data_IF_706065674626
#
_entry.id   IF_706065674626
#
_cell.length_a   1.000
_cell.length_b   1.000
_cell.length_c   1.000
_cell.angle_alpha   90.00
_cell.angle_beta   90.00
_cell.angle_gamma   90.00
#
_symmetry.space_group_name_H-M   'P 1'
#
loop_
_entity.id
_entity.type
_entity.pdbx_description
1 polymer ?
#
# COMPACT_ATOMS: atom_id res chain seq x y z
N UNK A 1 62.82 5.18 -25.87
CA UNK A 1 61.39 6.56 -24.66
C UNK A 1 60.38 6.17 -25.56
N UNK A 2 59.39 5.00 -25.13
CA UNK A 2 58.04 5.20 -25.34
C UNK A 2 56.87 5.93 -24.27
N UNK A 3 56.08 6.55 -25.04
CA UNK A 3 55.21 7.41 -24.34
C UNK A 3 54.13 6.46 -23.43
N UNK A 4 54.20 6.78 -22.00
CA UNK A 4 53.33 6.02 -21.35
C UNK A 4 51.77 5.87 -21.50
N UNK A 5 51.54 5.90 -21.90
CA UNK A 5 49.55 5.98 -22.24
C UNK A 5 48.99 6.81 -20.66
N UNK A 6 48.38 7.63 -20.67
CA UNK A 6 47.12 8.12 -19.60
C UNK A 6 46.37 6.92 -18.77
N UNK A 7 46.60 6.14 -17.84
CA UNK A 7 45.44 5.44 -17.58
C UNK A 7 43.68 5.85 -17.62
N UNK A 8 42.79 5.26 -17.54
CA UNK A 8 41.55 5.92 -17.78
C UNK A 8 41.21 6.74 -16.31
N UNK A 9 40.26 7.36 -16.10
CA UNK A 9 39.65 7.85 -15.48
C UNK A 9 39.13 6.96 -14.26
N UNK A 10 38.95 6.27 -13.19
CA UNK A 10 38.46 5.74 -12.64
C UNK A 10 37.43 6.59 -11.40
N UNK A 11 36.18 6.95 -12.50
CA UNK A 11 34.77 7.22 -12.09
C UNK A 11 35.04 7.04 -10.58
N UNK A 12 34.47 7.70 -9.59
CA UNK A 12 34.35 7.01 -8.37
C UNK A 12 33.08 6.07 -8.19
N UNK A 13 32.98 4.47 -8.04
CA UNK A 13 31.85 3.68 -8.27
C UNK A 13 30.69 4.43 -7.42
N UNK A 14 31.13 4.78 -6.35
CA UNK A 14 30.12 5.49 -5.33
C UNK A 14 28.93 6.88 -6.46
N UNK A 15 29.51 7.33 -7.51
CA UNK A 15 29.13 8.09 -8.22
C UNK A 15 28.46 7.35 -9.39
N UNK A 16 28.32 6.37 -9.65
CA UNK A 16 27.29 5.30 -10.89
C UNK A 16 26.38 5.31 -9.79
N UNK A 17 26.58 4.30 -8.41
CA UNK A 17 25.47 4.17 -7.47
C UNK A 17 24.63 5.09 -6.92
N UNK A 18 24.96 6.20 -7.24
CA UNK A 18 24.15 7.26 -6.46
C UNK A 18 23.12 7.56 -7.69
N UNK A 19 23.77 7.46 -8.67
CA UNK A 19 22.89 7.91 -9.95
C UNK A 19 21.87 6.78 -10.08
N UNK A 20 22.66 5.30 -10.51
CA UNK A 20 20.97 4.62 -10.57
C UNK A 20 20.27 4.28 -9.60
N UNK A 21 20.59 4.74 -7.92
CA UNK A 21 19.88 4.23 -7.01
C UNK A 21 18.81 6.00 -7.40
N UNK A 22 19.49 7.12 -8.16
CA UNK A 22 18.39 8.23 -8.25
C UNK A 22 17.67 8.07 -9.61
N UNK A 23 17.76 6.82 -10.21
CA UNK A 23 16.91 6.84 -12.04
C UNK A 23 16.07 5.72 -11.02
N UNK A 24 16.27 4.84 -9.72
CA UNK A 24 15.46 3.56 -9.53
C UNK A 24 14.17 4.30 -8.91
N UNK A 25 14.77 5.44 -8.31
CA UNK A 25 13.68 6.25 -7.18
C UNK A 25 12.71 6.53 -8.36
N UNK A 26 13.55 7.65 -9.09
CA UNK A 26 12.83 8.10 -10.28
C UNK A 26 11.30 7.29 -10.96
N UNK A 27 12.18 6.19 -10.98
CA UNK A 27 10.63 5.08 -12.02
C UNK A 27 9.39 4.69 -11.27
N UNK A 28 9.58 5.42 -10.06
CA UNK A 28 8.22 5.01 -9.15
C UNK A 28 7.86 6.18 -8.73
N UNK A 29 7.56 6.81 -8.98
CA UNK A 29 7.75 8.50 -8.27
C UNK A 29 6.58 8.57 -7.46
N UNK A 30 4.91 7.80 -7.62
CA UNK A 30 3.92 7.74 -6.98
C UNK A 30 4.24 7.45 -5.76
N UNK A 31 4.67 6.25 -5.83
CA UNK A 31 5.45 5.28 -4.48
C UNK A 31 5.84 5.94 -3.50
N UNK A 32 7.20 6.39 -4.27
CA UNK A 32 8.22 7.12 -3.04
C UNK A 32 7.66 8.95 -2.68
N UNK A 33 6.98 9.25 -3.55
CA UNK A 33 6.24 10.38 -2.58
C UNK A 33 5.37 9.85 -1.72
N UNK A 34 4.70 8.69 -1.61
CA UNK A 34 3.48 8.28 -0.59
C UNK A 34 4.29 7.78 0.50
N UNK A 35 5.70 7.18 0.27
CA UNK A 35 6.27 6.87 1.19
C UNK A 35 7.14 7.38 1.92
N UNK A 36 7.49 8.72 1.17
CA UNK A 36 8.15 9.68 1.87
C UNK A 36 7.11 10.59 2.75
N UNK A 37 5.81 11.09 2.43
CA UNK A 37 4.78 11.63 3.25
C UNK A 37 4.26 10.59 4.14
N UNK A 38 4.11 9.05 4.44
CA UNK A 38 4.12 7.99 5.28
C UNK A 38 5.52 8.43 6.35
N UNK A 39 6.50 8.46 6.11
CA UNK A 39 7.62 8.47 7.04
C UNK A 39 7.48 9.95 7.67
N UNK A 40 7.51 11.11 7.05
CA UNK A 40 7.38 12.28 7.79
C UNK A 40 5.64 12.25 8.57
N UNK A 41 4.65 11.78 8.03
CA UNK A 41 3.55 11.89 9.27
C UNK A 41 4.09 10.86 10.45
N UNK A 42 4.62 9.54 10.00
CA UNK A 42 5.31 8.72 11.25
C UNK A 42 5.85 9.71 12.20
N UNK A 43 7.37 10.37 11.59
CA UNK A 43 8.10 11.28 12.11
C UNK A 43 7.20 12.14 12.99
N UNK A 44 6.21 12.84 13.06
CA UNK A 44 5.45 13.57 13.27
C UNK A 44 4.96 12.87 14.48
N UNK A 45 3.95 11.83 14.27
CA UNK A 45 3.59 10.97 15.81
C UNK A 45 4.56 10.77 16.53
N UNK A 46 5.50 10.09 15.93
CA UNK A 46 6.56 9.56 17.01
C UNK A 46 6.97 11.11 17.75
N UNK A 47 7.00 12.07 17.69
CA UNK A 47 7.07 13.36 18.56
C UNK A 47 5.80 14.05 19.35
N UNK A 48 4.82 13.29 19.28
CA UNK A 48 3.79 13.50 20.23
C UNK A 48 4.17 12.25 21.50
N UNK A 49 3.44 12.98 22.37
CA UNK A 49 3.44 12.05 23.73
C UNK A 49 2.39 10.74 23.46
N UNK A 50 2.77 9.53 23.97
CA UNK A 50 2.44 8.52 23.84
C UNK A 50 0.65 8.37 23.90
N UNK A 51 0.11 8.77 24.84
CA UNK A 51 -1.19 9.71 25.60
C UNK A 51 -1.82 10.19 24.43
N UNK A 52 -1.20 11.05 23.58
CA UNK A 52 -1.89 12.20 22.33
C UNK A 52 -1.82 11.40 20.93
N UNK A 53 -0.47 10.45 20.61
CA UNK A 53 -0.63 9.55 19.49
C UNK A 53 -1.40 8.57 19.76
N UNK A 54 -2.39 8.00 20.27
CA UNK A 54 -3.07 7.00 20.46
C UNK A 54 -4.74 7.70 20.35
N UNK A 55 -4.52 8.96 21.01
CA UNK A 55 -6.32 9.74 20.70
C UNK A 55 -5.65 10.68 19.90
N UNK A 56 -5.16 11.12 18.96
CA UNK A 56 -5.07 11.53 18.06
C UNK A 56 -5.18 10.58 16.57
N UNK A 57 -4.59 9.58 16.31
CA UNK A 57 -4.48 8.54 15.64
C UNK A 57 -6.49 8.09 15.72
N UNK A 58 -6.79 8.18 16.59
CA UNK A 58 -8.25 7.49 17.11
C UNK A 58 -9.12 8.38 16.76
N UNK A 59 -9.00 9.94 16.45
CA UNK A 59 -9.53 11.04 15.73
C UNK A 59 -9.05 11.28 14.42
N UNK A 60 -8.37 10.53 13.88
CA UNK A 60 -7.64 10.18 12.09
C UNK A 60 -7.82 9.31 11.63
N UNK A 61 -8.60 8.39 12.44
CA UNK A 61 -8.86 6.93 12.29
C UNK A 61 -10.21 7.24 11.20
N UNK A 62 -10.83 6.17 10.35
CA UNK A 62 -11.60 5.85 9.53
C UNK A 62 -13.20 5.58 10.96
N UNK A 63 -13.53 6.68 11.48
CA UNK A 63 -14.67 6.94 12.27
C UNK A 63 -16.03 6.80 11.62
N UNK A 64 -16.99 5.57 11.72
CA UNK A 64 -17.93 5.93 10.93
C UNK A 64 -18.68 7.10 10.92
N UNK A 65 -18.92 7.35 12.57
CA UNK A 65 -19.89 8.82 12.40
C UNK A 65 -18.92 10.08 11.36
N UNK A 66 -17.41 10.01 11.50
CA UNK A 66 -16.86 11.07 10.77
C UNK A 66 -16.79 10.71 8.78
N UNK A 67 -17.08 9.55 8.79
CA UNK A 67 -17.23 8.75 7.62
C UNK A 67 -18.41 8.91 7.03
N UNK A 68 -19.80 9.07 7.86
CA UNK A 68 -20.98 9.44 7.20
C UNK A 68 -21.18 10.95 6.90
N UNK A 69 -20.13 11.70 7.58
CA UNK A 69 -20.69 13.05 8.16
C UNK A 69 -19.35 14.02 6.63
N UNK A 70 -18.38 13.89 6.85
CA UNK A 70 -17.36 14.14 5.76
C UNK A 70 -16.44 12.70 5.23
N UNK A 71 -16.96 12.01 4.33
CA UNK A 71 -16.32 10.72 3.50
C UNK A 71 -15.41 11.00 3.06
N UNK A 72 -14.94 12.09 2.23
CA UNK A 72 -14.14 12.31 1.49
C UNK A 72 -12.75 12.86 2.14
N UNK A 73 -12.79 13.68 3.11
CA UNK A 73 -11.59 13.72 4.19
C UNK A 73 -11.12 12.41 5.22
N UNK A 74 -12.41 12.24 5.55
CA UNK A 74 -11.84 11.01 6.31
C UNK A 74 -10.56 9.58 5.26
N UNK A 75 -11.67 9.26 3.81
CA UNK A 75 -10.48 8.86 3.57
C UNK A 75 -9.09 9.27 2.87
N UNK A 76 -9.14 10.58 2.44
CA UNK A 76 -8.17 11.01 1.94
C UNK A 76 -6.88 11.48 3.12
N UNK A 77 -7.73 11.14 4.67
CA UNK A 77 -6.70 11.51 5.84
C UNK A 77 -6.33 10.04 6.12
N UNK A 78 -7.25 9.03 5.82
CA UNK A 78 -6.66 7.62 6.66
C UNK A 78 -6.00 6.93 5.29
N UNK A 79 -5.66 7.69 4.50
CA UNK A 79 -4.05 6.92 3.27
C UNK A 79 -3.44 7.60 3.71
N UNK A 80 -2.68 8.76 4.66
CA UNK A 80 -1.41 8.99 4.83
C UNK A 80 -0.99 8.92 6.68
N UNK A 81 -1.32 7.91 6.99
CA UNK A 81 -0.99 7.37 8.37
C UNK A 81 -0.95 6.10 8.71
N UNK A 82 -0.11 5.60 9.52
CA UNK A 82 0.42 3.85 9.73
C UNK A 82 0.61 3.45 10.65
N UNK A 83 -0.48 2.31 10.80
CA UNK A 83 -0.74 1.80 12.65
C UNK A 83 0.17 1.12 12.90
N UNK A 84 0.58 2.19 13.99
CA UNK A 84 1.63 1.12 15.33
C UNK A 84 3.25 1.98 14.72
N UNK A 85 3.17 3.28 13.88
CA UNK A 85 4.00 3.88 13.29
C UNK A 85 5.12 3.54 13.11
N UNK A 86 5.26 2.13 12.29
CA UNK A 86 6.41 0.86 11.85
C UNK A 86 6.14 1.47 10.65
N UNK A 87 7.10 2.84 10.26
CA UNK A 87 7.57 2.91 8.74
C UNK A 87 8.15 1.68 7.92
N UNK A 88 9.27 1.19 8.45
CA UNK A 88 10.09 0.60 7.65
C UNK A 88 9.70 -1.45 7.26
N UNK A 89 8.73 -1.60 7.45
CA UNK A 89 7.94 -2.70 6.69
C UNK A 89 6.89 -2.19 5.60
N UNK A 90 6.36 -0.93 5.57
CA UNK A 90 5.74 -0.20 4.81
C UNK A 90 6.88 -0.06 3.64
N UNK A 91 7.97 0.63 3.85
CA UNK A 91 9.07 0.95 3.05
C UNK A 91 9.59 0.10 1.91
N UNK A 92 9.69 -1.29 2.44
CA UNK A 92 10.18 -2.72 2.39
C UNK A 92 9.13 -3.37 1.31
N UNK A 93 7.71 -3.20 1.71
CA UNK A 93 6.40 -3.81 1.11
C UNK A 93 5.94 -2.68 -0.49
N UNK A 94 6.23 -1.28 -0.11
CA UNK A 94 5.77 -0.80 -1.24
C UNK A 94 6.73 -0.56 -2.38
N UNK A 95 8.09 -1.15 -1.86
CA UNK A 95 9.40 -0.71 -2.95
C UNK A 95 9.00 -2.10 -3.62
N UNK A 96 8.75 -3.51 -3.18
CA UNK A 96 9.17 -4.93 -3.57
C UNK A 96 7.80 -4.28 -4.70
N UNK A 97 6.68 -3.91 -3.84
CA UNK A 97 5.12 -4.82 -4.75
C UNK A 97 4.83 -3.26 -5.04
N UNK A 98 4.55 -2.26 -4.87
CA UNK A 98 3.84 -0.91 -5.24
C UNK A 98 5.11 -0.39 -6.70
N UNK A 99 6.34 -0.17 -6.20
CA UNK A 99 7.01 0.41 -6.92
C UNK A 99 7.00 -0.47 -8.73
N UNK A 100 7.11 -2.11 -8.18
CA UNK A 100 7.21 -2.85 -8.90
C UNK A 100 6.28 -2.72 -9.69
N UNK A 101 4.60 -2.74 -9.47
CA UNK A 101 3.54 -2.10 -9.66
C UNK A 101 3.31 -1.54 -10.60
N UNK A 102 3.59 0.07 -10.22
CA UNK A 102 3.79 1.73 -10.93
C UNK A 102 4.57 1.61 -12.05
N UNK A 103 6.03 0.88 -12.19
CA UNK A 103 6.82 0.49 -13.36
C UNK A 103 5.95 0.07 -14.42
N UNK A 104 5.13 -1.14 -14.18
CA UNK A 104 4.45 -1.88 -15.13
C UNK A 104 3.38 -1.53 -15.44
N UNK A 105 2.28 -0.43 -14.59
CA UNK A 105 1.17 -0.33 -14.68
C UNK A 105 1.43 1.16 -15.28
N UNK A 106 2.17 2.21 -15.15
CA UNK A 106 2.33 3.31 -14.83
C UNK A 106 1.75 4.05 -13.66
N UNK A 107 2.09 5.18 -13.38
CA UNK A 107 1.80 5.72 -12.40
C UNK A 107 0.14 6.17 -12.33
N UNK A 108 -0.17 6.67 -13.43
CA UNK A 108 -1.71 6.67 -13.05
C UNK A 108 -2.94 5.17 -13.09
N UNK A 109 -1.95 4.19 -13.57
CA UNK A 109 -3.08 3.01 -13.31
C UNK A 109 -2.63 2.67 -12.14
N UNK A 110 -1.29 3.00 -11.71
CA UNK A 110 -1.24 2.02 -10.42
C UNK A 110 -1.81 3.15 -9.33
N UNK A 111 -1.72 4.35 -9.35
CA UNK A 111 -2.37 5.27 -8.12
C UNK A 111 -4.01 4.82 -8.60
N UNK A 112 -4.87 4.53 -9.51
CA UNK A 112 -6.69 4.04 -9.95
C UNK A 112 -6.65 2.74 -8.98
N UNK A 113 -5.50 1.91 -9.29
CA UNK A 113 -5.83 0.49 -8.25
C UNK A 113 -5.83 0.60 -6.72
N UNK A 114 -4.29 1.68 -6.96
CA UNK A 114 -4.64 1.67 -4.65
C UNK A 114 -5.77 2.55 -4.25
N UNK A 115 -6.25 3.46 -5.29
CA UNK A 115 -7.28 4.87 -4.71
C UNK A 115 -8.81 3.67 -4.59
N UNK A 116 -9.12 2.74 -5.48
CA UNK A 116 -10.35 1.60 -5.28
C UNK A 116 -10.14 0.95 -4.42
N UNK A 117 -8.83 -0.17 -4.18
CA UNK A 117 -8.44 -1.04 -3.27
C UNK A 117 -8.83 -0.40 -2.03
N UNK A 118 -8.15 0.66 -1.77
CA UNK A 118 -7.93 1.73 -0.41
C UNK A 118 -9.66 1.96 -0.16
N UNK A 119 -10.64 2.77 -0.96
CA UNK A 119 -11.82 3.41 -1.14
C UNK A 119 -12.86 2.36 -0.92
N UNK A 120 -12.85 1.25 -1.57
CA UNK A 120 -13.88 -0.16 -1.62
C UNK A 120 -13.65 -0.58 -0.13
N UNK A 121 -12.61 -0.86 -0.22
CA UNK A 121 -12.53 -1.89 1.43
C UNK A 121 -12.28 -1.38 2.83
N UNK A 122 -12.61 0.24 2.35
CA UNK A 122 -12.89 0.82 3.58
C UNK A 122 -14.40 1.10 3.80
N UNK A 123 -15.16 1.71 2.36
CA UNK A 123 -16.44 1.04 2.85
C UNK A 123 -17.60 0.50 3.19
N UNK A 124 -16.35 -1.19 2.66
CA UNK A 124 -16.91 -2.66 3.11
C UNK A 124 -16.74 -2.70 4.18
N UNK A 125 -15.63 -2.58 4.76
CA UNK A 125 -15.27 -3.03 6.15
C UNK A 125 -16.36 -2.22 7.07
N UNK A 126 -16.22 -0.94 7.22
CA UNK A 126 -16.98 -0.21 8.01
C UNK A 126 -18.39 -0.16 7.83
N UNK A 127 -18.39 -0.24 6.16
CA UNK A 127 -20.37 -0.61 6.70
C UNK A 127 -20.82 -1.78 7.36
N UNK A 128 -19.92 -2.62 6.61
CA UNK A 128 -20.27 -4.33 7.70
C UNK A 128 -20.05 -3.82 9.20
N UNK A 129 -19.15 -2.98 9.85
CA UNK A 129 -19.12 -2.79 10.85
C UNK A 129 -20.15 -1.88 12.05
N UNK A 130 -20.76 -1.03 11.07
CA UNK A 130 -21.76 -0.28 11.17
C UNK A 130 -23.51 -1.08 11.32
N UNK A 131 -23.17 -2.13 10.34
CA UNK A 131 -24.30 -2.94 10.39
C UNK A 131 -24.36 -3.87 11.67
N UNK A 132 -23.11 -4.52 12.19
CA UNK A 132 -23.26 -5.18 13.36
C UNK A 132 -23.46 -4.99 14.04
N UNK A 133 -23.13 -3.28 14.52
CA UNK A 133 -23.47 -2.34 15.66
C UNK A 133 -24.93 -2.28 15.48
N UNK A 134 -25.88 -2.07 14.46
CA UNK A 134 -27.20 -2.11 14.56
C UNK A 134 -27.66 -3.10 14.82
N UNK A 135 -27.19 -4.23 14.37
CA UNK A 135 -27.97 -5.16 14.85
C UNK A 135 -27.15 -5.88 16.25
N UNK A 136 -27.11 -5.37 16.97
CA UNK A 136 -26.35 -5.46 18.06
C UNK A 136 -25.70 -6.44 18.48
N UNK A 137 -24.53 -6.87 17.55
CA UNK A 137 -23.74 -8.06 17.31
C UNK A 137 -22.18 -7.25 17.40
N UNK A 138 -21.98 -6.25 17.41
CA UNK A 138 -21.20 -5.52 18.30
C UNK A 138 -21.03 -4.81 19.50
N UNK A 139 -20.09 -4.61 20.02
CA UNK A 139 -20.10 -3.13 21.04
C UNK A 139 -19.60 -2.16 20.33
N UNK A 140 -20.55 -0.94 20.62
CA UNK A 140 -19.80 0.22 20.31
C UNK A 140 -18.58 0.66 20.43
N UNK A 141 -17.64 0.37 21.79
CA UNK A 141 -16.41 0.28 21.47
C UNK A 141 -15.32 -0.49 20.32
N UNK A 142 -15.85 -1.51 19.61
CA UNK A 142 -15.28 -2.08 18.87
C UNK A 142 -15.10 -0.35 17.68
N UNK A 143 -15.71 0.35 17.30
CA UNK A 143 -15.84 1.66 16.58
C UNK A 143 -14.86 2.09 16.70
N UNK A 144 -13.97 1.90 17.30
CA UNK A 144 -12.74 3.15 17.16
C UNK A 144 -11.41 2.04 17.15
N UNK A 145 -11.42 0.94 16.58
CA UNK A 145 -10.72 -0.01 16.29
C UNK A 145 -10.05 -0.09 14.76
N UNK A 146 -9.12 1.05 14.97
CA UNK A 146 -7.96 1.44 13.97
C UNK A 146 -8.26 0.30 12.54
N UNK A 147 -8.97 1.51 11.79
CA UNK A 147 -8.84 1.34 10.26
C UNK A 147 -8.06 2.12 9.25
N UNK A 148 -6.69 1.72 8.67
CA UNK A 148 -5.71 2.20 8.08
C UNK A 148 -6.15 2.14 6.61
N UNK A 149 -6.28 2.78 5.44
CA UNK A 149 -6.30 2.65 4.57
C UNK A 149 -4.88 2.87 3.57
N UNK A 150 -4.08 2.73 3.86
CA UNK A 150 -2.63 2.37 3.26
C UNK A 150 -2.99 0.79 3.29
N UNK A 151 -3.35 0.08 4.18
CA UNK A 151 -3.02 -1.48 4.23
C UNK A 151 -4.29 -1.89 2.99
N UNK A 152 -5.11 -1.73 2.96
CA UNK A 152 -5.96 -1.69 1.70
C UNK A 152 -5.60 -1.61 0.48
N UNK A 153 -4.91 -0.30 0.37
CA UNK A 153 -4.29 -0.24 -0.96
C UNK A 153 -2.80 -1.03 -1.45
N UNK A 154 -2.39 -1.66 0.19
CA UNK A 154 -1.27 -2.14 0.14
C UNK A 154 -1.85 -4.08 -1.18
N UNK A 155 -3.08 -4.51 -0.19
CA UNK A 155 -3.85 -5.78 -0.28
C UNK A 155 -3.88 -5.60 -1.89
N UNK A 156 -4.76 -4.27 -2.35
CA UNK A 156 -4.65 -4.63 -3.82
C UNK A 156 -3.74 -4.21 -5.10
N UNK A 157 -2.62 -3.52 -4.61
CA UNK A 157 -1.66 -3.36 -5.05
C UNK A 157 -0.63 -4.76 -5.16
N UNK A 158 -0.65 -5.49 -4.04
CA UNK A 158 -0.29 -7.01 -4.25
C UNK A 158 -1.39 -8.02 -5.02
N UNK A 159 -2.15 -7.74 -5.11
CA UNK A 159 -3.43 -8.47 -6.03
C UNK A 159 -3.22 -8.45 -7.56
N UNK A 160 -3.11 -6.91 -8.03
CA UNK A 160 -3.38 -6.93 -9.21
C UNK A 160 -1.78 -7.13 -9.49
N UNK A 161 -0.80 -7.94 -9.22
CA UNK A 161 0.77 -8.16 -9.43
C UNK A 161 0.48 -9.29 -9.97
N UNK A 162 -0.37 -10.34 -9.70
CA UNK A 162 -1.00 -11.30 -9.95
C UNK A 162 -1.24 -11.41 -11.77
N UNK A 163 -1.47 -10.32 -12.02
CA UNK A 163 -1.44 -10.35 -13.64
C UNK A 163 -0.07 -9.86 -14.25
N UNK A 164 1.11 -9.21 -13.56
CA UNK A 164 2.24 -9.12 -14.14
C UNK A 164 3.28 -10.53 -13.75
N UNK A 165 2.81 -11.42 -12.63
CA UNK A 165 3.67 -12.97 -12.83
C UNK A 165 3.76 -14.18 -14.00
N UNK A 166 4.86 -14.39 -13.91
CA UNK A 166 4.83 -15.46 -15.16
C UNK A 166 3.72 -16.58 -15.05
N UNK A 167 3.69 -16.74 -16.64
CA UNK A 167 2.21 -18.17 -16.32
C UNK A 167 2.17 -18.91 -15.80
N UNK A 168 3.70 -19.89 -15.25
CA UNK A 168 4.18 -20.53 -14.14
C UNK A 168 3.68 -20.66 -13.28
N UNK A 169 4.13 -19.23 -12.92
CA UNK A 169 3.92 -19.00 -11.04
C UNK A 169 2.85 -18.30 -10.93
N UNK A 170 2.31 -17.89 -11.78
CA UNK A 170 0.94 -16.92 -11.82
C UNK A 170 -0.21 -18.15 -10.66
N UNK A 171 -0.76 -18.98 -11.28
CA UNK A 171 -1.59 -19.45 -10.04
C UNK A 171 -0.85 -19.88 -8.83
N UNK A 172 0.30 -20.26 -8.12
CA UNK A 172 1.29 -19.70 -7.35
C UNK A 172 1.03 -18.77 -5.83
N UNK A 173 1.53 -17.47 -7.11
CA UNK A 173 1.23 -16.27 -6.69
C UNK A 173 -0.66 -15.72 -6.22
N UNK A 174 -1.28 -15.96 -7.16
CA UNK A 174 -2.40 -16.06 -6.69
C UNK A 174 -3.09 -16.74 -5.75
N UNK A 175 -2.30 -18.11 -5.40
CA UNK A 175 -2.66 -18.97 -4.19
C UNK A 175 -2.25 -18.37 -2.86
N UNK A 176 -1.18 -17.52 -2.76
CA UNK A 176 -0.21 -17.03 -1.69
C UNK A 176 -1.41 -15.45 -1.29
N UNK A 177 -1.41 -14.97 -2.72
CA UNK A 177 -2.40 -13.87 -1.82
C UNK A 177 -3.74 -13.50 -1.51
N UNK A 178 -4.20 -14.88 -1.80
CA UNK A 178 -5.58 -15.29 -1.20
C UNK A 178 -5.74 -16.00 0.24
N UNK A 179 -4.44 -16.90 0.45
CA UNK A 179 -4.12 -17.23 1.37
C UNK A 179 -3.73 -16.39 2.72
N UNK A 180 -3.03 -15.03 2.04
CA UNK A 180 -2.62 -14.18 2.84
C UNK A 180 -3.56 -13.47 3.64
N UNK A 181 -4.67 -12.86 2.68
CA UNK A 181 -5.93 -12.27 2.59
C UNK A 181 -6.96 -13.05 3.31
N UNK A 182 -6.91 -14.21 2.97
CA UNK A 182 -8.77 -14.80 3.63
C UNK A 182 -8.06 -15.60 4.49
N UNK A 183 -7.26 -16.27 5.10
CA UNK A 183 -6.94 -17.12 5.92
C UNK A 183 -7.23 -15.82 7.62
N UNK A 184 -6.89 -14.82 7.65
CA UNK A 184 -7.21 -13.81 8.61
C UNK A 184 -8.88 -13.96 8.88
N UNK A 185 -9.34 -13.62 7.81
CA UNK A 185 -10.83 -13.60 7.80
C UNK A 185 -11.60 -14.57 8.30
N UNK A 186 -10.94 -15.99 7.96
CA UNK A 186 -11.95 -16.85 8.64
C UNK A 186 -11.52 -17.43 10.04
N UNK A 187 -10.20 -17.37 10.32
CA UNK A 187 -9.71 -17.22 11.84
C UNK A 187 -10.16 -16.19 12.65
N UNK A 188 -9.86 -14.74 12.37
CA UNK A 188 -9.92 -13.29 13.47
C UNK A 188 -11.10 -13.28 13.01
N UNK A 189 -11.97 -12.99 11.83
CA UNK A 189 -12.89 -12.61 11.61
C UNK A 189 -13.30 -10.87 11.74
N UNK A 190 -11.83 -10.33 12.00
CA UNK A 190 -12.33 -8.48 11.80
C UNK A 190 -12.94 -8.01 10.54
N UNK A 191 -13.56 -6.83 11.10
CA UNK A 191 -13.86 -6.42 9.66
C UNK A 191 -12.55 -5.57 9.41
N UNK A 192 -11.49 -5.21 9.47
CA UNK A 192 -10.13 -5.31 9.04
C UNK A 192 -9.31 -6.36 7.89
N UNK A 193 -9.73 -7.33 8.26
CA UNK A 193 -9.79 -8.49 7.38
C UNK A 193 -10.79 -8.77 6.54
N UNK A 194 -11.75 -8.62 6.32
CA UNK A 194 -12.52 -8.08 5.87
C UNK A 194 -12.60 -7.37 4.35
N UNK A 195 -11.96 -5.86 4.94
CA UNK A 195 -10.74 -4.78 4.20
C UNK A 195 -10.05 -5.16 3.46
N UNK A 196 -8.83 -5.76 4.01
CA UNK A 196 -8.02 -6.66 3.28
C UNK A 196 -8.45 -7.43 2.06
N UNK A 197 -9.03 -8.79 2.72
CA UNK A 197 -9.55 -9.18 1.61
C UNK A 197 -10.14 -8.70 0.35
N UNK A 198 -11.31 -7.58 0.73
CA UNK A 198 -11.99 -6.57 -0.06
C UNK A 198 -11.31 -5.98 -0.47
N UNK A 199 -9.68 -5.13 -0.24
CA UNK A 199 -8.87 -4.52 -1.34
C UNK A 199 -7.92 -5.45 -2.40
N UNK A 200 -7.68 -6.58 -1.95
CA UNK A 200 -7.09 -7.95 -2.89
C UNK A 200 -8.37 -8.20 -3.78
N UNK A 201 -9.13 -8.34 -3.26
CA UNK A 201 -10.41 -8.52 -4.65
C UNK A 201 -10.61 -7.57 -5.52
N UNK A 202 -10.64 -6.21 -5.11
CA UNK A 202 -10.93 -5.02 -5.71
C UNK A 202 -9.50 -5.40 -6.64
N UNK A 203 -8.18 -4.81 -6.22
CA UNK A 203 -7.28 -5.36 -6.92
C UNK A 203 -7.35 -6.22 -7.89
N UNK A 204 -7.32 -7.69 -8.34
CA UNK A 204 -8.15 -8.09 -9.04
C UNK A 204 -8.88 -8.01 -9.74
N UNK A 205 -9.84 -7.42 -9.36
CA UNK A 205 -11.29 -7.03 -10.64
C UNK A 205 -10.08 -5.70 -11.59
N UNK A 206 -9.21 -4.80 -11.18
CA UNK A 206 -8.38 -4.37 -11.79
C UNK A 206 -7.62 -4.77 -12.89
N UNK A 207 -8.33 -5.79 -13.16
CA UNK A 207 -7.86 -7.11 -14.53
C UNK A 207 -7.46 -5.71 -15.71
N UNK A 208 -8.84 -4.92 -16.04
CA UNK A 208 -8.67 -4.06 -17.47
C UNK A 208 -7.38 -3.34 -17.41
N UNK A 209 -7.37 -2.78 -16.21
CA UNK A 209 -6.04 -1.93 -16.02
C UNK A 209 -4.92 -2.30 -16.48
N UNK A 210 -4.74 -3.40 -16.40
CA UNK A 210 -3.70 -4.38 -17.18
C UNK A 210 -3.17 -4.51 -18.14
N UNK A 211 -3.99 -4.64 -19.02
CA UNK A 211 -4.06 -4.71 -20.65
C UNK A 211 -3.68 -3.24 -21.22
N UNK A 212 -2.79 -3.55 -22.59
CA UNK A 212 -2.03 -2.94 -22.91
C UNK A 212 -0.74 -2.12 -22.13
N UNK A 213 -0.28 -2.71 -21.15
CA UNK A 213 1.16 -2.24 -20.52
C UNK A 213 2.17 -3.13 -20.99
N UNK A 214 2.64 -2.11 -21.98
CA UNK A 214 3.98 -2.85 -23.01
C UNK A 214 5.11 -2.81 -22.35
N UNK A 215 5.83 -3.62 -21.19
CA UNK A 215 6.85 -3.75 -20.55
C UNK A 215 7.09 -4.92 -20.24
N UNK A 216 7.71 -5.86 -20.84
CA UNK A 216 7.34 -7.76 -20.94
C UNK A 216 8.39 -7.73 -19.74
N UNK A 217 8.07 -8.98 -19.08
CA UNK A 217 8.54 -9.29 -17.51
C UNK A 217 10.35 -9.36 -17.82
N UNK A 218 10.99 -9.00 -17.14
CA UNK A 218 12.33 -8.69 -16.76
C UNK A 218 13.08 -10.39 -16.63
N UNK A 219 13.26 -11.09 -17.99
CA UNK A 219 13.85 -12.14 -17.57
C UNK A 219 15.15 -11.53 -17.79
N UNK A 220 15.63 -12.28 -16.33
CA UNK A 220 17.21 -12.19 -16.53
C UNK A 220 17.23 -13.11 -15.37
#
# INVERSE_FOLDING_TARGET
>A
MAPSSPSPPAHPVSARALRALGSWIRSAPGTYVWLTILFVTTVVVHQMSPDFEDDFLRRRSTNIHELLRDPVRVLISSAFWIEGGRWLPYAFLFTVFHARAERWLGTLRWFVVAALAHVVATLVSEGALAWAVRHGQAPVSVVNALDIGVSYALAGVVAVLTYHVPRPWRPVYLFAVLVVYGVPLITGRTFTDLGHLTGALVGLACYPLTRGTTKPPLAQ
#
